data_IF_562019014745
#
_entry.id   IF_562019014745
#
_cell.length_a   1.000
_cell.length_b   1.000
_cell.length_c   1.000
_cell.angle_alpha   90.00
_cell.angle_beta   90.00
_cell.angle_gamma   90.00
#
_symmetry.space_group_name_H-M   'P 1'
#
loop_
_entity.id
_entity.type
_entity.pdbx_description
1 polymer ?
#
# COMPACT_ATOMS: atom_id res chain seq x y z
N UNK A 1 15.00 30.24 0.02
CA UNK A 1 15.47 30.02 1.33
C UNK A 1 14.54 28.36 1.59
N UNK A 2 15.59 27.35 1.89
CA UNK A 2 15.33 26.25 1.76
C UNK A 2 15.42 25.99 3.57
N UNK A 3 13.83 25.44 3.92
CA UNK A 3 13.43 24.40 5.23
C UNK A 3 14.18 23.10 5.24
N UNK A 4 15.20 23.05 5.89
CA UNK A 4 15.54 22.16 6.43
C UNK A 4 14.32 21.06 7.41
N UNK A 5 14.28 20.60 6.78
CA UNK A 5 13.28 18.89 7.82
C UNK A 5 13.95 17.75 8.23
N UNK A 6 14.88 17.78 9.19
CA UNK A 6 15.23 17.22 9.70
C UNK A 6 14.15 16.20 10.59
N UNK A 7 14.06 15.69 10.20
CA UNK A 7 13.06 14.48 11.18
C UNK A 7 14.12 13.16 11.00
N UNK A 8 14.66 12.93 11.82
CA UNK A 8 14.93 11.90 11.67
C UNK A 8 14.75 10.45 11.71
N UNK A 9 14.57 9.90 10.56
CA UNK A 9 13.52 9.18 10.04
C UNK A 9 14.30 7.41 10.38
N UNK A 10 13.96 6.84 11.92
CA UNK A 10 14.44 5.50 11.91
C UNK A 10 13.80 4.79 11.44
N UNK A 11 12.79 5.24 10.83
CA UNK A 11 12.23 3.66 10.22
C UNK A 11 12.97 3.44 8.49
N UNK A 12 14.04 4.04 8.44
CA UNK A 12 15.06 3.95 7.01
C UNK A 12 15.55 2.69 7.32
N UNK A 13 16.18 2.52 8.85
CA UNK A 13 16.55 1.38 9.01
C UNK A 13 15.92 0.12 8.98
N UNK A 14 14.76 0.38 8.97
CA UNK A 14 13.86 -0.89 9.19
C UNK A 14 13.52 -1.14 7.90
N UNK A 15 13.72 -0.75 6.29
CA UNK A 15 13.92 -0.68 5.20
C UNK A 15 14.82 -1.57 4.54
N UNK A 16 15.68 -1.10 5.18
CA UNK A 16 17.25 -1.39 4.69
C UNK A 16 17.79 -3.47 5.08
N UNK A 17 16.94 -3.78 5.31
CA UNK A 17 17.26 -5.16 6.36
C UNK A 17 15.49 -5.96 5.58
N UNK A 18 15.00 -5.58 4.58
CA UNK A 18 13.90 -6.44 3.84
C UNK A 18 14.66 -7.92 3.11
N UNK A 19 15.40 -8.82 4.17
CA UNK A 19 16.16 -9.68 3.08
C UNK A 19 15.78 -9.89 2.10
N UNK A 20 16.69 -10.52 0.70
CA UNK A 20 16.94 -10.54 -0.49
C UNK A 20 15.40 -12.08 -0.59
N UNK A 21 15.05 -12.80 0.14
CA UNK A 21 13.90 -13.59 0.33
C UNK A 21 12.39 -12.65 0.31
N UNK A 22 11.59 -13.06 -0.84
CA UNK A 22 10.02 -13.03 -0.43
C UNK A 22 9.54 -12.94 0.45
N UNK A 23 9.76 -14.16 1.23
CA UNK A 23 9.28 -14.72 2.31
C UNK A 23 9.23 -13.99 3.52
N UNK A 24 10.79 -12.97 3.57
CA UNK A 24 10.89 -12.15 4.82
C UNK A 24 9.80 -11.13 4.79
N UNK A 25 10.09 -10.74 3.41
CA UNK A 25 9.19 -9.45 3.07
C UNK A 25 7.76 -9.58 3.25
N UNK A 26 7.10 -11.05 3.04
CA UNK A 26 5.76 -11.38 3.57
C UNK A 26 5.98 -11.24 4.47
N UNK A 27 6.69 -11.38 5.58
CA UNK A 27 6.38 -11.37 7.23
C UNK A 27 6.19 -10.36 7.47
N UNK A 28 7.42 -9.01 7.07
CA UNK A 28 7.45 -8.22 7.53
C UNK A 28 5.92 -6.97 7.52
N UNK A 29 5.55 -7.28 5.89
CA UNK A 29 4.45 -7.13 5.06
C UNK A 29 3.00 -7.55 6.24
N UNK A 30 3.19 -8.50 6.35
CA UNK A 30 2.01 -9.32 7.60
C UNK A 30 2.13 -8.20 8.63
N UNK A 31 3.40 -8.32 9.73
CA UNK A 31 3.55 -7.49 10.93
C UNK A 31 2.91 -6.34 10.88
N UNK A 32 3.50 -5.02 9.28
CA UNK A 32 3.22 -4.18 9.47
C UNK A 32 1.67 -3.57 9.26
N UNK A 33 1.14 -4.84 8.62
CA UNK A 33 -0.42 -4.62 8.48
C UNK A 33 -1.63 -4.59 9.28
N UNK A 34 -1.02 -4.83 10.49
CA UNK A 34 -1.98 -4.90 12.04
C UNK A 34 -1.17 -3.76 12.80
N UNK A 35 -0.22 -2.80 12.52
CA UNK A 35 -0.25 -1.48 13.34
C UNK A 35 -1.53 -0.62 12.56
N UNK A 36 -1.16 0.73 13.68
CA UNK A 36 -2.12 1.85 13.35
C UNK A 36 -1.51 2.05 11.97
N UNK A 37 -3.25 3.13 11.33
CA UNK A 37 -3.05 3.21 9.94
C UNK A 37 -1.95 4.55 9.44
N UNK A 38 -1.41 4.94 10.48
CA UNK A 38 -0.24 6.41 10.40
C UNK A 38 0.59 5.52 10.19
N UNK A 39 1.22 4.67 10.62
CA UNK A 39 1.97 3.69 9.87
C UNK A 39 2.06 2.73 9.23
N UNK A 40 1.17 1.96 9.01
CA UNK A 40 0.51 0.94 8.53
C UNK A 40 0.04 1.53 6.51
N UNK A 41 -0.30 2.33 6.39
CA UNK A 41 -0.57 2.84 4.87
C UNK A 41 0.45 3.58 4.49
N UNK A 42 1.84 4.12 5.15
CA UNK A 42 2.96 4.85 4.13
C UNK A 42 3.10 3.02 3.96
N UNK A 43 3.55 2.66 4.63
CA UNK A 43 4.37 1.54 4.49
C UNK A 43 3.84 0.04 3.09
N UNK A 44 2.69 0.25 3.34
CA UNK A 44 1.72 -0.30 2.47
C UNK A 44 1.75 0.43 0.96
N UNK A 45 1.28 1.34 0.89
CA UNK A 45 1.91 2.30 -0.23
C UNK A 45 2.98 2.54 -0.74
N UNK A 46 4.12 1.87 0.26
CA UNK A 46 5.49 1.57 -0.54
C UNK A 46 5.80 1.09 -1.20
N UNK A 47 5.30 -0.39 -0.70
CA UNK A 47 5.47 -1.67 -1.45
C UNK A 47 4.67 -1.41 -2.81
N UNK A 48 3.83 -1.14 -2.73
CA UNK A 48 2.45 -1.09 -3.90
C UNK A 48 3.15 -0.48 -4.78
N UNK A 49 4.17 0.82 -4.60
CA UNK A 49 4.46 1.38 -5.67
C UNK A 49 5.83 0.82 -6.28
N UNK A 50 6.89 0.30 -5.05
CA UNK A 50 7.98 0.09 -5.43
C UNK A 50 8.63 -1.32 -5.35
N UNK A 51 7.85 -2.18 -4.88
CA UNK A 51 8.36 -3.75 -4.84
C UNK A 51 8.16 -4.43 -6.18
N UNK A 52 9.38 -4.76 -6.59
CA UNK A 52 8.84 -5.68 -8.04
C UNK A 52 8.36 -7.52 -7.80
N UNK A 53 8.13 -7.80 -6.92
CA UNK A 53 7.16 -8.86 -6.48
C UNK A 53 5.38 -8.54 -6.78
N UNK A 54 4.95 -8.70 -7.79
CA UNK A 54 3.04 -8.89 -8.28
C UNK A 54 2.55 -9.30 -6.61
N UNK A 55 3.18 -10.74 -6.31
CA UNK A 55 2.44 -11.16 -5.28
C UNK A 55 2.64 -10.50 -3.85
N UNK A 56 3.67 -9.98 -3.55
CA UNK A 56 4.19 -8.63 -2.16
C UNK A 56 3.18 -7.36 -2.74
N UNK A 57 2.71 -7.16 -3.52
CA UNK A 57 1.73 -5.76 -4.20
C UNK A 57 0.54 -6.31 -3.86
N UNK A 58 -0.13 -7.29 -4.41
CA UNK A 58 -1.22 -8.05 -4.52
C UNK A 58 -1.77 -8.25 -3.07
N UNK A 59 -0.89 -8.30 -1.81
CA UNK A 59 -1.11 -8.38 -0.42
C UNK A 59 -1.10 -7.19 -0.22
N UNK A 60 -0.12 -6.27 -0.32
CA UNK A 60 -0.64 -5.14 0.31
C UNK A 60 -1.80 -4.36 -0.29
N UNK A 61 -2.04 -4.44 -1.76
CA UNK A 61 -3.30 -3.74 -1.44
C UNK A 61 -5.00 -4.69 -0.85
N UNK A 62 -4.29 -5.85 -0.91
CA UNK A 62 -4.94 -6.50 0.14
C UNK A 62 -5.19 -5.74 2.05
N UNK A 63 -4.12 -5.83 2.25
CA UNK A 63 -4.44 -4.99 3.60
C UNK A 63 -4.62 -3.82 3.74
N UNK A 64 -4.27 -2.89 2.58
CA UNK A 64 -4.63 -1.55 2.69
C UNK A 64 -6.67 -1.55 2.72
N UNK A 65 -7.51 -2.52 2.21
CA UNK A 65 -9.02 -2.50 2.67
C UNK A 65 -8.99 -2.12 4.05
N UNK A 66 -7.86 -3.14 4.95
CA UNK A 66 -8.47 -2.53 6.40
C UNK A 66 -8.59 -1.01 6.50
N UNK A 67 -8.42 0.28 6.28
CA UNK A 67 -7.79 1.14 5.33
C UNK A 67 -8.55 2.46 4.79
N UNK A 68 -9.94 1.52 4.45
CA UNK A 68 -10.68 2.46 2.91
C UNK A 68 -11.21 3.79 3.51
N UNK A 69 -11.12 3.94 5.15
CA UNK A 69 -11.40 5.29 5.49
C UNK A 69 -10.71 6.49 5.53
N UNK A 70 -9.04 6.32 5.63
CA UNK A 70 -7.89 6.58 5.76
C UNK A 70 -7.99 7.67 4.44
N UNK A 71 -7.20 8.84 4.65
CA UNK A 71 -7.37 9.84 3.67
C UNK A 71 -5.60 8.95 2.64
N UNK A 72 -6.19 9.28 1.46
CA UNK A 72 -5.53 8.90 0.11
C UNK A 72 -5.34 7.81 -0.13
N UNK A 73 -6.17 6.27 0.85
CA UNK A 73 -5.93 5.35 0.27
C UNK A 73 -7.18 5.12 -0.48
N UNK A 74 -8.62 5.74 -1.05
CA UNK A 74 -8.82 5.80 -2.81
C UNK A 74 -8.44 5.85 -3.76
N UNK A 75 -7.61 7.23 -3.39
CA UNK A 75 -6.67 7.35 -4.60
C UNK A 75 -5.66 6.83 -4.94
N UNK A 76 -4.85 5.96 -4.14
CA UNK A 76 -4.16 4.83 -4.50
C UNK A 76 -4.47 3.64 -5.33
N UNK A 77 -5.68 3.50 -4.48
CA UNK A 77 -6.38 2.03 -5.44
C UNK A 77 -6.75 2.61 -6.65
N UNK A 78 -7.61 3.75 -6.99
CA UNK A 78 -7.28 3.89 -8.76
C UNK A 78 -6.56 4.09 -9.01
N UNK A 79 -5.57 4.52 -8.46
CA UNK A 79 -3.87 4.25 -8.86
C UNK A 79 -3.56 3.04 -9.37
N UNK A 80 -3.38 2.21 -8.48
CA UNK A 80 -3.35 0.69 -9.12
C UNK A 80 -4.50 0.22 -9.95
N UNK A 81 -5.15 0.40 -9.69
CA UNK A 81 -6.17 0.19 -11.17
C UNK A 81 -5.83 0.61 -12.40
N UNK A 82 -5.39 1.91 -12.50
CA UNK A 82 -5.13 2.43 -13.93
C UNK A 82 -3.50 1.88 -14.22
N UNK A 83 -2.75 1.76 -13.38
CA UNK A 83 -1.32 1.83 -13.98
C UNK A 83 -0.47 0.83 -13.25
N UNK A 84 -0.97 -0.48 -12.48
CA UNK A 84 -0.08 -1.77 -12.12
C UNK A 84 0.13 -2.42 -13.53
N UNK A 85 1.17 -2.75 -13.76
CA UNK A 85 1.63 -3.78 -14.65
C UNK A 85 1.03 -5.23 -14.56
N UNK A 86 0.52 -6.02 -13.43
CA UNK A 86 -0.11 -7.30 -13.13
C UNK A 86 -1.62 -7.33 -12.87
N UNK A 87 -1.84 -7.67 -13.82
CA UNK A 87 -3.99 -7.71 -13.82
C UNK A 87 -4.51 -8.08 -12.72
N UNK A 88 -3.69 -9.17 -11.95
CA UNK A 88 -4.12 -9.78 -10.77
C UNK A 88 -4.66 -8.43 -9.51
N UNK A 89 -3.28 -7.74 -9.80
CA UNK A 89 -2.81 -6.95 -8.81
C UNK A 89 -4.34 -5.69 -9.27
N UNK A 90 -4.66 -5.16 -10.26
CA UNK A 90 -5.36 -4.23 -10.75
C UNK A 90 -6.46 -5.03 -10.04
N UNK A 91 -7.33 -6.18 -10.52
CA UNK A 91 -8.04 -7.36 -9.83
C UNK A 91 -8.29 -6.80 -8.78
N UNK A 92 -7.10 -7.22 -7.85
CA UNK A 92 -7.77 -6.96 -6.20
C UNK A 92 -7.72 -5.69 -5.71
N UNK A 93 -7.20 -4.75 -6.56
CA UNK A 93 -7.38 -2.95 -6.12
C UNK A 93 -8.90 -3.47 -6.55
N UNK A 94 -9.44 -3.16 -7.64
CA UNK A 94 -10.99 -3.10 -8.19
C UNK A 94 -11.86 -3.92 -6.90
N UNK A 95 -11.54 -5.34 -6.77
CA UNK A 95 -12.20 -5.87 -5.34
C UNK A 95 -11.78 -5.30 -3.96
N UNK A 96 -10.81 -4.77 -3.79
CA UNK A 96 -10.70 -3.98 -2.66
C UNK A 96 -11.49 -2.54 -2.13
N UNK A 97 -11.56 -1.56 -3.41
CA UNK A 97 -11.82 -0.49 -3.35
C UNK A 97 -13.59 -0.68 -3.16
N UNK A 98 -14.43 -2.03 -3.99
CA UNK A 98 -16.12 -2.75 -4.43
C UNK A 98 -16.54 -2.67 -2.70
N UNK A 99 -15.40 -2.59 -1.83
CA UNK A 99 -15.52 -2.48 -0.39
C UNK A 99 -16.18 -1.38 0.11
N UNK A 100 -15.58 -0.39 -0.19
CA UNK A 100 -16.05 0.61 0.21
C UNK A 100 -17.40 1.25 0.26
N UNK A 101 -17.47 2.14 1.47
CA UNK A 101 -18.98 2.51 1.74
C UNK A 101 -18.95 4.42 0.84
N UNK A 102 -17.90 4.86 0.76
CA UNK A 102 -17.02 5.95 -0.14
C UNK A 102 -18.07 6.14 -0.99
N UNK A 103 -19.05 6.99 -1.10
CA UNK A 103 -19.48 7.28 -3.22
C UNK A 103 -18.54 7.06 -3.84
N UNK A 104 -17.55 7.85 -3.47
CA UNK A 104 -16.09 8.64 -4.84
C UNK A 104 -15.71 6.76 -5.31
N UNK A 105 -15.75 5.72 -4.23
CA UNK A 105 -15.61 4.60 -4.93
C UNK A 105 -16.52 4.07 -5.93
N UNK A 106 -17.50 4.63 -6.11
CA UNK A 106 -18.37 3.88 -7.11
C UNK A 106 -18.04 4.87 -8.63
N UNK A 107 -17.48 6.09 -7.98
CA UNK A 107 -17.17 7.24 -9.34
C UNK A 107 -15.82 6.21 -10.01
N UNK A 108 -14.94 5.79 -9.46
CA UNK A 108 -14.05 5.21 -9.81
C UNK A 108 -14.05 3.75 -10.63
N UNK A 109 -14.84 3.15 -10.24
CA UNK A 109 -15.39 1.89 -10.70
C UNK A 109 -16.56 2.02 -12.11
N UNK A 110 -16.68 2.89 -12.12
CA UNK A 110 -17.53 3.40 -13.65
C UNK A 110 -16.76 3.49 -14.54
#
# INVERSE_FOLDING_TARGET
MSFYFDGHWSASHLFRNLSDSEQVRLEALRSIARQDAEVAVPALEKIIREDPSPALRYKAVHYLGRYLDEEGVLSLLEDVIKNDSNIDVRKKAIYVLSKSKDPRAVDILE
#
